data_IF_209425253505
#
_entry.id   IF_209425253505
#
_cell.length_a   1.000
_cell.length_b   1.000
_cell.length_c   1.000
_cell.angle_alpha   90.00
_cell.angle_beta   90.00
_cell.angle_gamma   90.00
#
_symmetry.space_group_name_H-M   'P 1'
#
loop_
_entity.id
_entity.type
_entity.pdbx_description
1 polymer ?
#
# COMPACT_ATOMS: atom_id res chain seq x y z
N UNK A 1 -24.78 8.79 -24.25
CA UNK A 1 -23.01 8.66 -25.07
C UNK A 1 -23.33 7.82 -26.24
N UNK A 2 -23.47 7.84 -27.45
CA UNK A 2 -23.41 7.29 -28.58
C UNK A 2 -22.32 5.89 -28.67
N UNK A 3 -22.67 4.65 -29.48
CA UNK A 3 -21.35 3.57 -28.98
C UNK A 3 -20.10 4.01 -28.92
N UNK A 4 -19.74 4.59 -30.98
CA UNK A 4 -18.76 4.94 -30.90
C UNK A 4 -17.98 5.61 -29.80
N UNK A 5 -18.27 7.26 -29.63
CA UNK A 5 -17.81 7.47 -28.18
C UNK A 5 -17.98 7.19 -27.08
N UNK A 6 -18.64 5.93 -26.69
CA UNK A 6 -18.31 5.09 -25.70
C UNK A 6 -16.96 4.45 -25.68
N UNK A 7 -16.83 3.76 -27.11
CA UNK A 7 -15.58 2.84 -27.58
C UNK A 7 -14.61 3.79 -27.24
N UNK A 8 -14.45 4.75 -28.29
CA UNK A 8 -13.55 5.99 -28.07
C UNK A 8 -12.46 6.17 -27.04
N UNK A 9 -13.85 6.32 -25.46
CA UNK A 9 -13.21 6.76 -24.26
C UNK A 9 -12.70 5.53 -23.63
N UNK A 10 -12.80 4.16 -23.85
CA UNK A 10 -12.46 2.74 -23.17
C UNK A 10 -11.33 2.14 -23.72
N UNK A 11 -11.26 3.00 -24.94
CA UNK A 11 -9.45 2.77 -25.99
C UNK A 11 -8.64 3.60 -24.84
N UNK A 12 -9.39 5.01 -25.10
CA UNK A 12 -8.07 5.95 -24.69
C UNK A 12 -7.71 5.60 -22.96
N UNK A 13 -8.93 5.19 -22.31
CA UNK A 13 -8.55 4.63 -20.91
C UNK A 13 -7.75 3.29 -21.11
N UNK A 14 -8.05 2.25 -21.86
CA UNK A 14 -7.45 1.04 -21.76
C UNK A 14 -6.10 1.66 -22.05
N UNK A 15 -5.25 2.27 -23.29
CA UNK A 15 -4.06 2.73 -24.11
C UNK A 15 -3.36 3.68 -22.52
N UNK A 16 -4.03 3.96 -21.95
CA UNK A 16 -3.37 5.15 -20.41
C UNK A 16 -2.94 3.71 -19.62
N UNK A 17 -3.79 2.82 -19.09
CA UNK A 17 -3.77 1.85 -18.39
C UNK A 17 -2.00 0.90 -18.57
N UNK A 18 -2.25 0.88 -19.77
CA UNK A 18 -0.97 0.28 -20.79
C UNK A 18 0.04 1.02 -20.16
N UNK A 19 0.28 1.93 -20.73
CA UNK A 19 1.07 2.84 -21.10
C UNK A 19 1.18 4.33 -20.21
N UNK A 20 0.80 4.58 -19.32
CA UNK A 20 0.60 5.81 -18.55
C UNK A 20 1.39 7.02 -19.36
N UNK A 21 0.63 7.88 -19.41
CA UNK A 21 1.67 9.15 -20.02
C UNK A 21 2.21 10.00 -19.09
N UNK A 22 3.32 10.25 -19.79
CA UNK A 22 4.63 10.49 -18.45
C UNK A 22 4.23 12.62 -18.40
N UNK A 23 4.50 12.69 -17.36
CA UNK A 23 4.20 14.96 -16.80
C UNK A 23 3.44 14.77 -15.53
N UNK A 24 4.12 15.80 -14.70
CA UNK A 24 3.88 15.71 -13.44
C UNK A 24 2.56 16.25 -13.66
N UNK A 25 1.97 17.27 -14.58
CA UNK A 25 1.51 18.24 -14.37
C UNK A 25 -0.01 17.41 -14.51
N UNK A 26 0.00 16.04 -15.36
CA UNK A 26 -0.89 14.70 -15.60
C UNK A 26 -1.11 13.66 -14.99
N UNK A 27 0.30 13.86 -14.60
CA UNK A 27 0.20 12.99 -13.55
C UNK A 27 -1.43 11.90 -12.40
N UNK A 28 -1.94 12.95 -12.30
CA UNK A 28 -3.24 12.57 -11.14
C UNK A 28 -4.34 12.16 -12.12
N UNK A 29 -4.54 12.55 -13.24
CA UNK A 29 -5.25 12.11 -14.32
C UNK A 29 -5.11 10.90 -14.87
N UNK A 30 -4.28 10.70 -15.04
CA UNK A 30 -3.11 9.60 -16.27
C UNK A 30 -3.17 9.00 -14.79
N UNK A 31 -3.24 8.93 -12.99
CA UNK A 31 -2.98 8.15 -11.94
C UNK A 31 -4.75 7.16 -12.33
N UNK A 32 -5.65 8.27 -11.76
CA UNK A 32 -7.15 7.99 -11.60
C UNK A 32 -7.15 6.68 -12.76
N UNK A 33 -7.37 7.24 -13.90
CA UNK A 33 -7.45 6.51 -15.46
C UNK A 33 -7.24 5.53 -15.51
N UNK A 34 -5.34 5.01 -15.34
CA UNK A 34 -4.76 3.83 -15.22
C UNK A 34 -5.23 3.13 -13.75
N UNK A 35 -5.49 3.65 -12.71
CA UNK A 35 -5.47 2.85 -11.92
C UNK A 35 -7.00 2.03 -12.11
N UNK A 36 -8.02 2.39 -11.80
CA UNK A 36 -9.45 2.12 -12.24
C UNK A 36 -9.77 1.44 -13.52
N UNK A 37 -9.17 1.62 -14.54
CA UNK A 37 -8.99 1.10 -15.82
C UNK A 37 -8.30 -0.48 -15.01
N UNK A 38 -7.26 -0.26 -15.13
CA UNK A 38 -6.18 -1.19 -14.32
C UNK A 38 -6.73 -2.40 -13.87
N UNK A 39 -6.97 -2.02 -12.56
CA UNK A 39 -7.64 -2.65 -11.50
C UNK A 39 -8.95 -3.07 -11.29
N UNK A 40 -10.15 -2.34 -12.66
CA UNK A 40 -11.34 -3.22 -13.07
C UNK A 40 -11.50 -3.44 -14.23
N UNK A 41 -10.19 -4.33 -15.07
CA UNK A 41 -9.94 -4.84 -16.49
C UNK A 41 -11.09 -5.58 -16.46
N UNK A 42 -11.75 -7.02 -15.72
CA UNK A 42 -12.49 -7.54 -15.75
C UNK A 42 -13.50 -7.11 -16.18
N UNK A 43 -14.28 -6.37 -15.45
CA UNK A 43 -15.34 -5.19 -15.38
C UNK A 43 -15.43 -4.95 -16.47
N UNK A 44 -14.59 -3.95 -17.22
CA UNK A 44 -14.69 -2.59 -18.01
C UNK A 44 -14.79 -3.82 -19.50
N UNK A 45 -13.80 -5.29 -19.05
CA UNK A 45 -13.91 -5.92 -20.59
C UNK A 45 -15.01 -6.53 -20.50
N UNK A 46 -16.00 -6.99 -19.78
CA UNK A 46 -17.76 -7.83 -19.63
C UNK A 46 -18.57 -6.28 -20.16
N UNK A 47 -18.19 -4.91 -19.83
CA UNK A 47 -19.10 -4.28 -20.56
C UNK A 47 -19.05 -3.44 -22.09
N UNK A 48 -17.50 -4.11 -22.26
CA UNK A 48 -17.12 -3.26 -23.81
C UNK A 48 -17.45 -4.65 -24.48
N UNK A 49 -17.24 -6.29 -24.24
CA UNK A 49 -18.01 -7.19 -24.89
C UNK A 49 -19.69 -6.80 -24.65
N UNK A 50 -19.89 -6.67 -23.65
CA UNK A 50 -21.91 -6.65 -23.79
C UNK A 50 -22.00 -5.11 -24.93
N UNK A 51 -21.49 -4.50 -25.20
CA UNK A 51 -22.11 -3.32 -25.82
C UNK A 51 -21.93 -3.34 -26.84
N UNK A 52 -20.82 -4.15 -27.56
CA UNK A 52 -20.00 -4.68 -28.85
C UNK A 52 -21.33 -5.22 -29.32
N UNK A 53 -21.60 -6.52 -28.33
CA UNK A 53 -22.52 -7.47 -29.22
C UNK A 53 -24.20 -6.84 -29.25
N UNK A 54 -24.46 -5.93 -28.49
CA UNK A 54 -25.68 -5.47 -28.58
C UNK A 54 -26.10 -4.47 -29.58
N UNK A 55 -24.41 -3.59 -30.24
CA UNK A 55 -24.73 -2.80 -30.69
C UNK A 55 -24.15 -3.99 -32.59
N UNK A 56 -23.30 -4.84 -32.58
CA UNK A 56 -23.64 -5.28 -33.78
C UNK A 56 -24.93 -6.18 -34.01
N UNK A 57 -25.02 -6.37 -33.19
CA UNK A 57 -27.06 -7.04 -32.91
C UNK A 57 -28.10 -5.95 -33.90
N UNK A 58 -27.85 -4.81 -33.31
CA UNK A 58 -29.00 -3.59 -33.86
C UNK A 58 -28.84 -3.43 -35.20
N UNK A 59 -29.53 -2.37 -35.34
CA UNK A 59 -29.71 -2.35 -37.15
C UNK A 59 -28.35 -1.30 -37.59
N UNK A 60 -28.01 -0.22 -37.09
CA UNK A 60 -27.11 0.48 -37.12
C UNK A 60 -25.99 -0.16 -36.82
N UNK A 61 -24.78 -0.51 -37.78
CA UNK A 61 -23.48 -1.12 -37.28
C UNK A 61 -22.68 0.09 -37.42
N UNK A 62 -21.64 0.36 -36.54
CA UNK A 62 -20.80 0.84 -36.64
C UNK A 62 -19.69 0.09 -37.17
N UNK A 63 -18.62 0.15 -38.28
CA UNK A 63 -17.81 -0.91 -37.87
C UNK A 63 -15.91 -0.77 -37.51
N UNK A 64 -16.14 1.15 -37.21
CA UNK A 64 -14.77 1.58 -36.45
C UNK A 64 -15.22 1.37 -35.05
N UNK A 65 -16.50 2.08 -34.36
CA UNK A 65 -16.60 1.62 -32.89
C UNK A 65 -16.14 0.26 -32.59
N UNK A 66 -16.70 -1.23 -33.71
CA UNK A 66 -16.72 -2.40 -33.23
C UNK A 66 -15.10 -2.71 -33.43
N UNK A 67 -14.24 -1.96 -34.23
CA UNK A 67 -13.50 -2.49 -34.31
C UNK A 67 -12.18 -1.41 -32.88
N UNK A 68 -13.09 -0.69 -32.50
CA UNK A 68 -12.36 -0.20 -31.36
C UNK A 68 -12.70 -1.36 -30.02
N UNK A 69 -13.58 -1.60 -30.12
CA UNK A 69 -14.07 -2.38 -28.88
C UNK A 69 -12.82 -3.47 -29.33
N UNK A 70 -12.68 -4.44 -30.66
CA UNK A 70 -12.15 -5.07 -30.33
C UNK A 70 -10.62 -4.88 -29.80
N UNK A 71 -9.99 -3.79 -30.18
CA UNK A 71 -8.75 -3.37 -29.86
C UNK A 71 -8.56 -2.94 -28.45
N UNK A 72 -9.78 -2.29 -27.90
CA UNK A 72 -9.86 -2.38 -26.21
C UNK A 72 -10.14 -3.85 -25.34
N UNK A 73 -10.75 -4.82 -25.81
CA UNK A 73 -10.84 -5.85 -25.75
C UNK A 73 -9.47 -6.46 -25.44
N UNK A 74 -8.92 -6.60 -26.19
CA UNK A 74 -7.66 -7.04 -26.44
C UNK A 74 -6.75 -6.79 -25.61
N UNK A 75 -6.60 -5.32 -25.40
CA UNK A 75 -5.65 -4.34 -24.37
C UNK A 75 -6.45 -4.68 -22.74
N UNK A 76 -7.58 -4.97 -22.47
CA UNK A 76 -8.30 -5.62 -21.50
C UNK A 76 -7.80 -6.63 -21.15
N UNK A 77 -7.70 -8.00 -21.88
CA UNK A 77 -7.17 -9.14 -21.36
C UNK A 77 -5.73 -8.90 -21.24
N UNK A 78 -4.91 -7.74 -22.15
CA UNK A 78 -3.47 -8.02 -21.48
C UNK A 78 -3.27 -7.59 -20.28
N UNK A 79 -3.61 -6.65 -19.55
CA UNK A 79 -4.07 -5.77 -18.55
C UNK A 79 -4.33 -6.66 -17.35
N UNK A 80 -5.72 -8.20 -17.88
CA UNK A 80 -6.19 -9.37 -16.69
C UNK A 80 -4.91 -10.19 -16.48
N UNK A 81 -4.07 -10.04 -17.93
CA UNK A 81 -2.96 -11.09 -17.82
C UNK A 81 -1.53 -10.58 -16.94
N UNK A 82 -1.23 -9.26 -17.06
CA UNK A 82 -0.65 -8.41 -16.38
C UNK A 82 -1.06 -9.10 -14.62
N UNK A 83 -2.27 -8.25 -14.33
CA UNK A 83 -2.72 -8.69 -13.47
C UNK A 83 -2.46 -10.30 -12.24
N UNK A 84 -2.91 -11.06 -13.68
CA UNK A 84 -2.64 -12.37 -12.89
C UNK A 84 -0.95 -12.41 -12.71
N UNK A 85 -0.01 -12.15 -13.64
CA UNK A 85 1.18 -12.49 -13.37
C UNK A 85 1.78 -12.18 -12.02
N UNK A 86 0.76 -10.97 -11.26
CA UNK A 86 1.38 -10.03 -10.04
C UNK A 86 1.73 -11.66 -8.86
N UNK A 87 0.97 -12.32 -9.14
CA UNK A 87 0.85 -14.13 -8.40
C UNK A 87 2.14 -14.37 -8.68
N UNK A 88 3.12 -14.94 -9.26
CA UNK A 88 4.33 -15.08 -9.99
C UNK A 88 5.86 -14.38 -9.33
N UNK A 89 5.44 -13.04 -9.36
CA UNK A 89 6.04 -11.75 -9.07
C UNK A 89 6.35 -11.85 -7.62
N UNK A 90 5.17 -11.78 -7.17
CA UNK A 90 5.22 -11.61 -5.96
C UNK A 90 5.76 -13.14 -4.86
N UNK A 91 5.76 -13.84 -5.46
CA UNK A 91 6.46 -15.29 -5.36
C UNK A 91 7.88 -15.31 -5.15
N UNK A 92 8.12 -14.81 -6.45
CA UNK A 92 9.70 -14.85 -6.62
C UNK A 92 10.50 -13.86 -5.76
N UNK A 93 9.69 -12.50 -5.34
CA UNK A 93 10.18 -11.87 -4.59
C UNK A 93 10.34 -12.46 -2.96
N UNK A 94 9.27 -13.15 -3.03
CA UNK A 94 9.83 -13.99 -1.08
C UNK A 94 10.54 -14.93 -1.16
N UNK A 95 10.72 -15.58 -2.45
CA UNK A 95 11.71 -16.70 -2.63
C UNK A 95 13.01 -16.31 -2.65
N UNK A 96 13.36 -15.19 -3.58
CA UNK A 96 14.52 -14.22 -2.96
C UNK A 96 14.72 -13.72 -1.92
N UNK A 97 13.91 -12.95 -1.10
CA UNK A 97 13.99 -12.31 -0.10
C UNK A 97 14.32 -13.16 1.30
N UNK A 98 13.66 -14.19 1.13
CA UNK A 98 13.13 -14.97 2.70
C UNK A 98 13.69 -16.27 2.58
N UNK A 99 14.30 -16.91 1.37
CA UNK A 99 14.33 -18.16 0.99
C UNK A 99 13.09 -19.63 0.14
N UNK A 100 13.57 -20.17 -0.58
CA UNK A 100 12.82 -20.95 -1.15
C UNK A 100 12.12 -22.12 -0.46
N UNK A 101 12.47 -22.45 0.95
CA UNK A 101 11.96 -23.05 1.72
C UNK A 101 11.11 -22.45 3.24
N UNK A 102 11.17 -21.42 2.96
CA UNK A 102 10.17 -20.25 3.41
C UNK A 102 8.53 -20.68 4.20
N UNK A 103 7.97 -21.63 2.97
CA UNK A 103 6.69 -21.96 3.19
C UNK A 103 6.42 -23.19 3.90
N UNK A 104 7.62 -23.59 4.36
CA UNK A 104 8.26 -24.98 5.29
C UNK A 104 8.11 -24.01 6.68
N UNK A 105 8.51 -22.95 6.92
CA UNK A 105 8.52 -22.07 8.33
C UNK A 105 6.72 -21.36 8.81
N UNK A 106 6.02 -21.97 7.56
CA UNK A 106 4.30 -21.61 8.10
C UNK A 106 3.71 -22.21 8.57
N UNK A 107 2.77 -21.90 9.43
CA UNK A 107 2.49 -23.11 10.13
C UNK A 107 1.50 -24.17 9.01
N UNK A 108 1.14 -23.77 8.25
CA UNK A 108 0.53 -24.33 7.36
C UNK A 108 1.04 -23.95 5.44
N UNK A 109 1.19 -25.00 5.04
CA UNK A 109 1.25 -24.47 3.42
C UNK A 109 0.20 -24.40 2.69
N UNK A 110 0.29 -22.90 1.97
CA UNK A 110 -1.06 -22.50 1.05
C UNK A 110 -1.46 -23.40 0.25
N UNK A 111 -2.82 -23.67 0.41
CA UNK A 111 -3.68 -24.45 -0.53
C UNK A 111 -3.85 -23.84 -1.98
N UNK A 112 -3.58 -24.13 -3.02
CA UNK A 112 -4.35 -23.69 -4.18
C UNK A 112 -5.41 -23.43 -4.33
N UNK A 113 -6.67 -23.41 -3.35
CA UNK A 113 -7.45 -22.61 -3.30
C UNK A 113 -7.59 -21.41 -2.65
N UNK A 114 -6.85 -21.24 -1.95
CA UNK A 114 -6.52 -19.98 -0.97
C UNK A 114 -5.57 -19.13 -1.77
N UNK A 115 -4.40 -19.44 -2.80
CA UNK A 115 -3.67 -18.81 -3.90
C UNK A 115 -4.75 -18.81 -5.24
N UNK A 116 -5.65 -19.59 -5.43
CA UNK A 116 -6.48 -18.84 -6.50
C UNK A 116 -7.40 -17.48 -6.27
N UNK A 117 -7.52 -17.08 -7.26
CA UNK A 117 -8.17 -15.44 -7.80
C UNK A 117 -9.48 -15.82 -6.94
N UNK A 118 -10.57 -14.56 -6.16
CA UNK A 118 -11.71 -14.94 -5.55
C UNK A 118 -12.53 -14.23 -6.65
N UNK A 119 -12.90 -14.91 -7.54
CA UNK A 119 -13.44 -14.31 -8.62
C UNK A 119 -14.70 -13.79 -7.87
N UNK A 120 -15.69 -14.68 -7.18
CA UNK A 120 -16.78 -13.92 -6.83
C UNK A 120 -17.04 -12.68 -5.79
N UNK A 121 -15.57 -12.40 -4.99
CA UNK A 121 -15.47 -11.32 -4.39
C UNK A 121 -15.23 -9.63 -5.37
N UNK A 122 -14.83 -10.25 -6.96
CA UNK A 122 -14.10 -9.35 -7.67
C UNK A 122 -15.56 -8.81 -8.50
N UNK A 123 -17.01 -9.31 -8.42
CA UNK A 123 -17.94 -8.85 -8.86
C UNK A 123 -18.80 -8.02 -8.17
N UNK A 124 -18.12 -7.75 -7.09
CA UNK A 124 -18.32 -6.55 -5.81
C UNK A 124 -17.57 -5.98 -5.49
N UNK A 125 -16.40 -5.50 -6.31
CA UNK A 125 -15.31 -5.37 -5.15
C UNK A 125 -15.21 -4.04 -4.33
N UNK A 126 -16.34 -3.25 -4.18
CA UNK A 126 -16.60 -2.57 -3.04
C UNK A 126 -16.79 -2.94 -2.01
N UNK A 127 -16.93 -4.42 -1.60
CA UNK A 127 -17.67 -4.78 -0.81
C UNK A 127 -16.70 -5.54 0.00
N UNK A 128 -15.91 -4.23 1.08
CA UNK A 128 -14.88 -4.44 1.69
C UNK A 128 -15.04 -5.32 3.20
N UNK A 129 -16.11 -5.55 3.22
CA UNK A 129 -16.62 -6.48 4.98
C UNK A 129 -16.20 -7.81 4.76
N UNK A 130 -15.42 -8.66 5.50
CA UNK A 130 -15.76 -9.92 6.53
C UNK A 130 -16.56 -10.00 7.64
N UNK A 131 -17.34 -11.30 7.32
CA UNK A 131 -18.04 -11.37 8.58
C UNK A 131 -17.58 -11.67 9.74
N UNK A 132 -16.31 -12.23 9.27
CA UNK A 132 -15.71 -12.96 10.34
C UNK A 132 -14.93 -11.89 11.61
N UNK A 133 -14.94 -10.71 10.89
CA UNK A 133 -13.95 -9.84 10.93
C UNK A 133 -14.99 -8.79 11.90
N UNK A 134 -14.79 -8.21 13.80
CA UNK A 134 -15.25 -7.64 14.28
C UNK A 134 -14.77 -6.10 14.05
N UNK A 135 -15.21 -4.84 14.46
CA UNK A 135 -14.45 -3.60 14.45
C UNK A 135 -14.64 -2.50 15.59
N UNK A 136 -14.07 -2.41 16.23
CA UNK A 136 -13.87 -1.72 17.76
C UNK A 136 -13.15 -0.34 17.04
N UNK A 137 -14.09 1.03 16.87
CA UNK A 137 -14.03 2.30 16.58
C UNK A 137 -13.79 3.46 16.96
N UNK A 138 -13.10 4.44 16.48
CA UNK A 138 -12.93 5.88 17.39
C UNK A 138 -12.26 5.64 18.64
N UNK A 139 -11.55 4.85 19.07
CA UNK A 139 -10.49 4.26 20.35
C UNK A 139 -9.78 5.73 19.92
N UNK A 140 -9.49 6.64 20.99
CA UNK A 140 -8.73 7.75 21.36
C UNK A 140 -7.40 7.30 21.53
N UNK A 141 -6.13 7.59 20.82
CA UNK A 141 -4.61 7.09 21.31
C UNK A 141 -3.94 8.57 21.41
N UNK A 142 -4.78 9.81 21.15
CA UNK A 142 -4.10 10.61 21.63
C UNK A 142 -5.31 11.57 21.66
N UNK A 143 -5.06 13.27 22.19
CA UNK A 143 -5.89 14.26 22.09
C UNK A 143 -6.38 15.34 20.84
N UNK A 144 -5.78 15.22 19.99
CA UNK A 144 -5.94 15.01 18.55
C UNK A 144 -7.35 15.20 17.95
N UNK A 145 -8.32 15.37 18.57
CA UNK A 145 -9.68 14.76 18.84
C UNK A 145 -10.09 13.83 16.83
N UNK A 146 -10.41 13.96 16.30
CA UNK A 146 -10.78 13.24 15.27
C UNK A 146 -9.74 12.55 14.38
N UNK A 147 -8.83 13.38 14.35
CA UNK A 147 -7.47 12.59 13.71
C UNK A 147 -6.30 11.98 15.15
N UNK A 148 -6.70 12.15 16.15
CA UNK A 148 -6.02 10.90 17.18
C UNK A 148 -6.89 9.88 17.45
N UNK A 149 -7.81 9.31 16.56
CA UNK A 149 -8.87 8.13 16.97
C UNK A 149 -7.86 7.09 15.88
N UNK A 150 -8.03 5.90 16.39
CA UNK A 150 -8.05 4.84 15.81
C UNK A 150 -8.94 3.59 15.58
N UNK A 151 -9.23 2.55 14.78
CA UNK A 151 -9.77 1.37 14.94
C UNK A 151 -9.27 0.17 14.93
N UNK A 152 -9.82 -0.80 15.72
CA UNK A 152 -9.31 -2.04 16.03
C UNK A 152 -9.99 -3.24 15.13
N UNK A 153 -9.58 -4.18 14.19
CA UNK A 153 -9.90 -4.89 13.58
C UNK A 153 -9.58 -6.52 13.90
N UNK A 154 -10.65 -7.29 14.45
CA UNK A 154 -10.34 -8.17 15.10
C UNK A 154 -11.20 -9.33 14.82
N UNK A 155 -10.76 -10.52 14.90
CA UNK A 155 -11.72 -11.59 14.52
C UNK A 155 -12.89 -11.67 15.11
N UNK A 156 -13.68 -12.24 14.58
CA UNK A 156 -15.25 -12.53 15.33
C UNK A 156 -14.90 -13.92 16.58
N UNK A 157 -15.13 -13.61 17.95
CA UNK A 157 -14.93 -13.88 19.08
C UNK A 157 -13.45 -13.33 19.69
N UNK A 158 -12.90 -14.36 20.38
CA UNK A 158 -11.83 -13.48 21.15
C UNK A 158 -10.39 -14.42 20.31
N UNK A 159 -9.61 -13.21 19.75
CA UNK A 159 -8.34 -13.29 19.38
C UNK A 159 -7.19 -14.12 20.42
N UNK A 160 -6.50 -15.11 19.55
CA UNK A 160 -5.65 -15.67 20.41
C UNK A 160 -4.75 -14.82 21.45
N UNK A 161 -4.60 -14.98 22.39
CA UNK A 161 -3.60 -14.32 23.42
C UNK A 161 -2.22 -14.15 23.27
N UNK A 162 -1.76 -12.99 22.57
CA UNK A 162 -0.64 -12.50 22.60
C UNK A 162 -0.73 -12.72 21.00
N UNK A 163 -1.46 -12.44 19.94
CA UNK A 163 -1.83 -12.15 19.10
C UNK A 163 -0.57 -11.14 18.25
N UNK A 164 -0.26 -11.40 17.11
CA UNK A 164 0.38 -10.65 16.26
C UNK A 164 0.02 -9.31 16.08
N UNK A 165 0.55 -8.37 16.07
CA UNK A 165 -0.44 -6.86 15.47
C UNK A 165 0.03 -6.07 14.63
N UNK A 166 -0.49 -6.01 13.21
CA UNK A 166 -0.48 -5.15 12.48
C UNK A 166 -0.88 -3.84 12.67
N UNK A 167 -0.14 -2.52 12.55
CA UNK A 167 -0.39 -1.21 12.54
C UNK A 167 -0.37 -0.40 10.50
N UNK A 168 -1.80 -0.20 11.04
CA UNK A 168 -2.13 0.28 9.16
C UNK A 168 -1.62 1.74 8.95
N UNK A 169 -1.57 2.46 8.15
CA UNK A 169 -0.93 4.02 8.11
C UNK A 169 -1.92 4.56 6.71
N UNK A 170 -2.58 4.90 7.12
CA UNK A 170 -3.57 5.33 5.42
C UNK A 170 -2.61 6.65 4.63
N UNK A 171 -2.57 6.02 3.12
CA UNK A 171 -2.16 7.65 2.10
C UNK A 171 -3.19 8.89 1.87
N UNK A 172 -2.90 9.30 1.48
CA UNK A 172 -3.79 10.61 0.67
C UNK A 172 -2.84 12.11 0.95
N UNK A 173 -1.83 11.67 0.32
CA UNK A 173 -0.60 12.80 0.42
C UNK A 173 -0.36 13.61 1.64
N UNK A 174 -0.45 13.28 2.68
CA UNK A 174 -0.85 14.09 3.92
C UNK A 174 -1.45 15.09 4.40
N UNK A 175 -2.24 15.24 2.96
CA UNK A 175 -3.67 16.05 3.34
C UNK A 175 -4.98 15.47 3.22
N UNK A 176 -5.40 14.72 2.67
CA UNK A 176 -6.36 13.94 3.22
C UNK A 176 -6.33 12.51 3.52
N UNK A 177 -7.24 11.82 3.63
CA UNK A 177 -7.65 10.53 3.98
C UNK A 177 -7.90 9.94 5.17
N UNK A 178 -8.41 9.15 5.53
CA UNK A 178 -8.55 8.43 7.20
C UNK A 178 -8.75 7.17 7.07
N UNK A 179 -8.41 6.61 8.10
CA UNK A 179 -8.12 4.98 8.75
C UNK A 179 -9.20 3.80 8.03
N UNK A 180 -10.48 3.89 7.34
CA UNK A 180 -11.56 4.03 7.07
C UNK A 180 -11.65 3.56 5.52
N UNK A 181 -10.13 3.76 4.76
CA UNK A 181 -10.67 3.98 3.49
C UNK A 181 -9.31 3.53 2.64
N UNK A 182 -8.47 2.46 3.45
CA UNK A 182 -7.20 2.23 2.63
C UNK A 182 -6.35 1.19 3.77
N UNK A 183 -6.05 0.08 3.44
CA UNK A 183 -5.80 -1.02 3.87
C UNK A 183 -6.81 -2.78 4.25
N UNK A 184 -7.98 -1.93 4.31
CA UNK A 184 -8.81 -2.51 4.36
C UNK A 184 -8.79 -3.87 3.77
N UNK A 185 -8.55 -4.65 2.66
CA UNK A 185 -8.90 -6.00 1.81
C UNK A 185 -7.31 -6.87 3.13
N UNK A 186 -6.39 -5.82 3.65
CA UNK A 186 -5.29 -6.50 3.83
C UNK A 186 -5.97 -6.95 5.98
N UNK A 187 -6.49 -5.77 5.75
CA UNK A 187 -6.56 -5.85 7.84
C UNK A 187 -7.98 -6.67 7.45
N UNK A 188 -9.08 -6.62 7.17
CA UNK A 188 -10.11 -7.45 6.71
C UNK A 188 -9.82 -9.61 6.72
N UNK A 189 -8.17 -9.48 5.71
CA UNK A 189 -8.01 -10.92 5.41
C UNK A 189 -6.91 -11.41 6.75
N UNK A 190 -6.31 -10.36 7.28
CA UNK A 190 -5.41 -10.89 8.35
C UNK A 190 -5.99 -10.86 10.27
N UNK A 191 -7.01 -9.73 10.08
CA UNK A 191 -8.23 -9.71 11.16
C UNK A 191 -8.94 -11.86 11.08
N UNK A 192 -9.23 -11.98 10.17
CA UNK A 192 -9.40 -13.56 10.00
C UNK A 192 -9.34 -14.53 10.36
N UNK A 193 -7.66 -14.07 10.15
CA UNK A 193 -6.18 -15.41 10.84
C UNK A 193 -6.01 -15.17 12.08
N UNK A 194 -6.66 -14.06 12.91
CA UNK A 194 -6.24 -14.23 14.24
C UNK A 194 -5.46 -12.87 14.79
N UNK A 195 -4.78 -12.34 13.50
CA UNK A 195 -4.10 -10.81 13.73
C UNK A 195 -5.24 -9.74 14.33
N UNK A 196 -4.40 -9.03 15.08
CA UNK A 196 -5.01 -7.60 15.82
C UNK A 196 -4.63 -6.83 14.97
N UNK A 197 -5.39 -5.67 13.71
CA UNK A 197 -4.84 -5.44 13.14
C UNK A 197 -5.43 -3.84 13.47
N UNK A 198 -4.55 -2.75 13.53
CA UNK A 198 -5.39 -1.16 14.06
C UNK A 198 -4.83 -0.43 12.49
N UNK A 199 -5.85 0.56 12.68
CA UNK A 199 -6.16 1.48 11.67
C UNK A 199 -5.52 2.92 12.25
N UNK A 200 -4.84 3.70 11.93
CA UNK A 200 -5.19 5.24 12.67
C UNK A 200 -5.77 6.15 11.41
N UNK A 201 -5.74 7.40 12.32
CA UNK A 201 -5.64 8.74 11.67
C UNK A 201 -4.31 9.29 11.83
N UNK A 202 -4.36 10.48 11.27
CA UNK A 202 -3.15 11.16 12.24
C UNK A 202 -3.40 12.30 11.62
N UNK A 203 -2.62 13.91 11.73
CA UNK A 203 -2.93 14.89 11.49
C UNK A 203 -2.38 15.31 10.51
N UNK A 204 -3.28 15.95 9.55
CA UNK A 204 -2.94 16.49 8.04
C UNK A 204 -2.70 17.82 7.62
N UNK A 205 -1.42 18.04 6.79
CA UNK A 205 -1.55 18.84 6.13
C UNK A 205 -2.70 19.85 5.27
N UNK A 206 -2.98 21.09 5.13
CA UNK A 206 -1.61 21.99 5.41
C UNK A 206 -1.81 22.91 6.60
N UNK A 207 -3.01 21.94 7.62
CA UNK A 207 -3.25 22.58 8.94
C UNK A 207 -2.13 22.07 10.28
N UNK A 208 -1.65 20.84 10.24
CA UNK A 208 -0.22 20.66 10.92
C UNK A 208 0.68 20.26 9.75
N UNK A 209 1.76 20.44 9.60
CA UNK A 209 2.96 20.28 8.51
C UNK A 209 3.73 19.31 9.15
N UNK A 210 4.37 18.76 8.70
CA UNK A 210 5.64 17.09 8.61
C UNK A 210 6.25 18.29 9.74
N UNK A 211 6.73 17.63 10.97
CA UNK A 211 6.77 16.41 10.97
C UNK A 211 5.35 15.87 12.09
N UNK A 212 4.42 16.31 12.12
CA UNK A 212 3.36 16.36 12.79
C UNK A 212 3.11 14.50 12.54
N UNK A 213 2.89 14.46 11.67
CA UNK A 213 2.02 12.79 10.85
C UNK A 213 2.73 11.92 11.17
N UNK A 214 4.30 11.71 11.17
CA UNK A 214 5.22 10.21 12.02
C UNK A 214 5.51 10.77 13.41
N UNK A 215 5.15 12.07 14.36
CA UNK A 215 4.97 12.01 14.99
C UNK A 215 3.41 10.99 15.88
N UNK A 216 2.24 11.53 14.95
CA UNK A 216 1.05 10.47 15.72
C UNK A 216 1.41 9.01 15.10
N UNK A 217 2.28 8.68 13.93
CA UNK A 217 2.65 7.13 13.96
C UNK A 217 3.05 6.50 15.01
N UNK A 218 4.33 7.57 15.20
CA UNK A 218 5.44 6.74 17.14
C UNK A 218 4.65 6.91 18.27
N UNK A 219 3.61 7.82 18.28
CA UNK A 219 2.30 7.77 19.34
C UNK A 219 1.35 7.04 19.55
N UNK A 220 0.73 6.37 18.27
CA UNK A 220 0.15 5.25 18.16
C UNK A 220 0.70 3.94 18.00
N UNK A 221 2.11 3.80 17.68
CA UNK A 221 2.93 2.63 18.52
C UNK A 221 3.00 3.01 19.76
N UNK A 222 3.48 3.46 20.53
CA UNK A 222 3.22 3.88 21.81
C UNK A 222 1.96 3.33 22.83
N UNK A 223 0.85 3.64 21.93
CA UNK A 223 -0.51 3.16 22.26
C UNK A 223 -0.94 1.88 22.40
N UNK A 224 -0.13 1.23 21.30
CA UNK A 224 -0.13 -0.45 20.87
C UNK A 224 0.48 -0.99 22.29
N UNK A 225 1.85 -0.68 22.47
CA UNK A 225 2.69 -1.18 23.34
C UNK A 225 1.47 -1.11 24.90
N UNK A 226 1.16 -0.19 25.34
CA UNK A 226 0.50 0.26 26.22
C UNK A 226 -0.38 -0.77 26.55
N UNK A 227 -1.55 -0.53 25.29
CA UNK A 227 -3.06 -1.03 25.64
C UNK A 227 -3.69 -2.12 24.41
N UNK A 228 -2.56 -2.67 23.84
CA UNK A 228 -2.96 -4.03 22.55
C UNK A 228 -3.11 -5.37 23.24
N UNK A 229 -3.03 -5.47 24.45
CA UNK A 229 -2.97 -6.74 25.03
C UNK A 229 -4.39 -6.47 26.13
N UNK A 230 -4.81 -5.93 26.17
CA UNK A 230 -6.64 -5.61 26.39
C UNK A 230 -7.46 -6.07 25.49
N UNK A 231 -6.87 -6.25 24.12
CA UNK A 231 -7.60 -6.80 23.04
C UNK A 231 -7.53 -7.86 22.54
N UNK A 232 -6.07 -8.80 23.22
CA UNK A 232 -5.32 -10.23 22.99
C UNK A 232 -4.12 -9.52 21.56
N UNK A 233 -3.66 -8.98 21.67
CA UNK A 233 -2.65 -8.41 20.66
C UNK A 233 -1.30 -8.71 21.89
N UNK A 234 -0.24 -8.54 21.14
CA UNK A 234 1.35 -8.93 21.66
C UNK A 234 1.53 -7.49 21.61
N UNK A 235 1.91 -7.06 22.41
CA UNK A 235 2.45 -5.39 22.75
C UNK A 235 4.21 -5.42 21.85
N UNK A 236 4.72 -6.43 22.24
CA UNK A 236 5.95 -6.70 21.42
C UNK A 236 6.16 -7.08 20.38
N UNK A 237 5.19 -7.51 19.46
CA UNK A 237 5.04 -7.85 17.91
C UNK A 237 4.88 -6.86 17.31
N UNK A 238 5.14 -5.71 16.47
CA UNK A 238 4.22 -4.87 15.68
C UNK A 238 5.04 -4.91 14.50
N UNK A 239 4.03 -5.87 13.51
CA UNK A 239 4.46 -4.93 11.91
C UNK A 239 3.63 -3.86 11.82
N UNK A 240 4.62 -3.20 10.18
CA UNK A 240 3.76 -1.59 10.06
C UNK A 240 3.70 -1.87 9.11
N UNK A 241 2.23 -1.13 8.22
CA UNK A 241 1.99 -1.16 6.67
C UNK A 241 1.21 0.31 6.20
N UNK A 242 1.55 0.47 4.85
CA UNK A 242 0.98 1.69 4.75
C UNK A 242 1.10 2.31 3.09
N UNK A 243 0.20 2.75 2.22
CA UNK A 243 0.53 3.23 0.79
C UNK A 243 0.61 4.20 0.66
N UNK A 244 1.59 5.12 -0.14
CA UNK A 244 1.65 6.28 -0.63
C UNK A 244 2.57 7.33 0.84
N UNK A 245 1.73 8.60 0.90
CA UNK A 245 1.76 8.82 2.08
C UNK A 245 1.67 8.32 3.23
N UNK A 246 1.18 6.89 3.27
CA UNK A 246 1.35 6.06 5.00
C UNK A 246 2.76 5.33 4.28
N UNK A 247 2.59 4.70 3.07
CA UNK A 247 4.06 3.98 3.16
C UNK A 247 5.72 5.01 3.14
N UNK A 248 5.21 6.11 2.95
CA UNK A 248 6.43 6.94 3.77
C UNK A 248 6.67 7.47 4.88
N UNK A 249 5.24 7.18 5.71
CA UNK A 249 5.47 7.90 7.08
C UNK A 249 5.78 6.21 7.92
N UNK A 250 5.33 4.88 7.42
CA UNK A 250 5.52 3.69 7.85
C UNK A 250 7.27 3.61 7.61
N UNK A 251 7.95 3.87 6.74
CA UNK A 251 9.61 3.71 6.20
C UNK A 251 10.25 4.62 7.45
N UNK A 252 9.79 5.83 7.44
CA UNK A 252 10.16 6.73 8.29
C UNK A 252 10.35 6.06 9.88
N UNK A 253 8.79 5.71 10.32
CA UNK A 253 8.55 5.39 11.44
C UNK A 253 9.72 4.28 12.12
N UNK A 254 9.84 3.24 10.90
CA UNK A 254 10.46 2.41 11.33
C UNK A 254 12.20 1.99 11.84
N UNK A 255 12.48 3.40 10.77
CA UNK A 255 14.27 3.85 10.40
C UNK A 255 14.69 5.03 11.31
N UNK A 256 13.33 5.52 12.24
CA UNK A 256 13.84 6.16 13.06
C UNK A 256 13.09 5.64 14.33
N UNK A 257 12.72 4.58 14.71
CA UNK A 257 12.91 3.95 16.12
C UNK A 257 13.08 4.79 17.57
N UNK A 258 14.49 5.19 17.44
CA UNK A 258 15.74 5.51 18.39
C UNK A 258 15.55 7.33 18.45
N UNK A 259 14.98 8.03 17.30
CA UNK A 259 15.14 9.41 17.38
C UNK A 259 13.85 9.86 18.31
N UNK A 260 14.03 10.11 19.29
CA UNK A 260 13.27 10.93 20.37
C UNK A 260 12.68 12.35 19.79
N UNK A 261 13.39 12.94 19.06
CA UNK A 261 13.28 14.25 18.87
C UNK A 261 11.45 14.35 18.08
N UNK A 262 11.09 13.27 17.62
CA UNK A 262 9.66 13.18 17.01
C UNK A 262 8.83 12.09 18.38
N UNK A 263 8.94 12.62 19.38
CA UNK A 263 8.37 11.92 20.04
C UNK A 263 8.14 12.90 21.76
N UNK A 264 7.49 13.94 20.71
CA UNK A 264 7.54 15.03 22.44
C UNK A 264 6.69 14.93 23.46
N UNK A 265 6.76 14.62 24.77
CA UNK A 265 5.99 13.93 25.59
C UNK A 265 5.84 12.90 25.86
N UNK A 266 6.59 11.89 24.96
CA UNK A 266 6.45 10.08 25.27
C UNK A 266 8.08 9.77 24.51
N UNK A 267 9.01 10.73 25.52
CA UNK A 267 10.46 10.09 24.44
C UNK A 267 11.00 8.78 24.52
N UNK A 268 10.56 8.54 26.47
CA UNK A 268 10.75 7.22 26.70
C UNK A 268 10.26 5.90 26.22
N UNK A 269 9.23 6.07 25.69
CA UNK A 269 8.45 4.68 24.98
C UNK A 269 9.23 3.89 23.69
N UNK A 270 9.22 3.31 23.74
CA UNK A 270 9.47 2.45 22.75
C UNK A 270 8.70 2.43 21.14
N UNK A 271 9.06 3.09 20.17
CA UNK A 271 8.54 3.48 18.91
C UNK A 271 9.33 2.38 17.68
N UNK A 272 9.90 1.25 18.47
CA UNK A 272 10.35 0.58 16.91
C UNK A 272 8.94 0.00 16.83
N UNK A 273 9.68 -1.30 15.70
CA UNK A 273 8.62 -1.80 15.11
C UNK A 273 9.81 -3.31 14.45
N UNK A 274 9.06 -4.70 14.26
CA UNK A 274 9.34 -5.51 13.86
C UNK A 274 9.88 -5.72 12.15
N UNK A 275 9.06 -5.28 11.87
CA UNK A 275 9.10 -5.29 10.57
C UNK A 275 7.98 -4.09 9.76
N UNK A 276 8.57 -3.49 8.54
CA UNK A 276 8.03 -2.76 7.89
C UNK A 276 7.35 -3.02 6.17
N UNK A 277 6.03 -2.71 5.84
CA UNK A 277 5.24 -3.15 4.74
C UNK A 277 4.99 -2.28 3.83
N UNK A 278 5.60 -1.11 3.32
CA UNK A 278 5.60 -0.03 3.00
C UNK A 278 5.04 -0.27 1.36
N UNK A 279 3.73 0.05 0.80
CA UNK A 279 3.30 0.09 -0.33
C UNK A 279 3.33 1.37 -0.97
N UNK A 280 4.02 1.26 -2.15
CA UNK A 280 4.16 2.78 -3.57
C UNK A 280 4.59 3.89 -2.73
N UNK A 281 5.61 3.59 -1.77
CA UNK A 281 5.83 4.88 -0.59
C UNK A 281 6.70 6.10 -1.55
N UNK A 282 6.92 7.03 -0.96
CA UNK A 282 7.47 8.25 -1.11
C UNK A 282 8.87 8.02 -0.32
N UNK A 283 9.95 7.88 -0.71
CA UNK A 283 11.39 7.63 0.26
C UNK A 283 12.37 8.34 -0.55
N UNK A 284 12.38 9.73 -0.91
CA UNK A 284 13.46 10.40 -0.80
C UNK A 284 12.64 11.88 -0.85
N UNK A 285 12.40 12.58 -0.33
CA UNK A 285 11.46 14.18 -0.16
C UNK A 285 12.78 15.38 -0.03
N UNK A 286 14.51 14.76 -0.08
CA UNK A 286 15.23 16.07 -0.71
C UNK A 286 15.59 15.98 -2.04
N UNK A 287 15.47 15.05 -2.95
CA UNK A 287 15.72 14.87 -3.92
C UNK A 287 16.82 14.45 -4.22
N UNK A 288 17.84 13.81 -3.17
CA UNK A 288 19.18 13.53 -2.70
C UNK A 288 19.39 12.69 -4.18
N UNK A 289 18.51 11.15 -4.78
CA UNK A 289 18.92 10.54 -5.80
C UNK A 289 19.44 11.17 -6.96
N UNK A 290 19.07 12.12 -7.10
CA UNK A 290 19.14 12.89 -8.51
C UNK A 290 17.88 12.65 -9.64
N UNK A 291 17.18 11.66 -9.26
CA UNK A 291 15.90 11.41 -9.76
C UNK A 291 14.93 12.97 -10.38
N UNK A 292 14.64 13.11 -11.53
CA UNK A 292 14.03 14.60 -11.99
C UNK A 292 12.26 13.99 -11.47
N UNK A 293 11.97 13.28 -11.21
CA UNK A 293 10.70 13.47 -10.33
C UNK A 293 10.75 13.55 -9.08
N UNK A 294 11.45 12.86 -8.44
CA UNK A 294 11.74 13.67 -6.86
C UNK A 294 12.10 14.85 -6.57
N UNK A 295 13.00 15.52 -7.63
CA UNK A 295 13.29 16.84 -7.23
C UNK A 295 12.21 17.46 -7.33
N UNK A 296 11.32 17.17 -8.58
CA UNK A 296 9.83 17.65 -9.02
C UNK A 296 9.00 18.04 -8.09
N UNK A 297 8.83 16.60 -7.51
CA UNK A 297 7.71 16.36 -6.62
C UNK A 297 8.26 17.17 -5.25
N UNK A 298 9.09 17.18 -4.67
CA UNK A 298 10.01 18.19 -3.69
C UNK A 298 9.64 19.66 -4.06
N UNK A 299 9.50 20.43 -5.34
CA UNK A 299 9.79 21.59 -5.52
C UNK A 299 8.41 21.90 -5.62
N UNK A 300 7.21 21.48 -6.33
CA UNK A 300 6.24 21.45 -6.50
C UNK A 300 5.23 20.98 -5.74
N UNK A 301 5.37 20.11 -4.64
CA UNK A 301 4.23 19.30 -3.39
C UNK A 301 4.83 19.40 -2.38
N UNK A 302 5.87 18.63 -2.58
CA UNK A 302 6.21 18.41 -0.56
C UNK A 302 6.80 19.64 -0.06
N UNK A 303 7.65 20.42 -0.44
CA UNK A 303 8.05 21.96 -0.19
C UNK A 303 6.49 22.72 0.19
N UNK A 304 5.91 23.19 -0.50
CA UNK A 304 4.73 24.13 -0.67
C UNK A 304 3.74 23.58 0.24
N UNK A 305 3.62 21.98 0.27
CA UNK A 305 1.92 21.67 1.02
C UNK A 305 2.44 20.99 2.30
N UNK A 306 3.44 19.77 2.39
CA UNK A 306 3.92 19.09 3.20
C UNK A 306 4.42 19.55 4.27
N UNK A 307 5.81 20.23 4.02
CA UNK A 307 6.86 20.25 4.73
C UNK A 307 6.46 22.23 5.18
N UNK A 308 5.53 22.90 4.37
CA UNK A 308 5.64 24.20 4.39
C UNK A 308 7.09 25.27 4.80
N UNK A 309 7.96 24.19 3.94
CA UNK A 309 9.40 24.86 3.62
C UNK A 309 9.87 25.03 2.29
N UNK A 310 10.93 25.56 1.94
CA UNK A 310 11.58 25.67 1.18
C UNK A 310 12.96 25.01 0.52
N UNK A 311 13.29 24.18 0.15
CA UNK A 311 14.39 23.36 0.03
C UNK A 311 15.73 24.26 0.62
N UNK A 312 16.04 25.71 -0.69
CA UNK A 312 16.98 26.29 -0.38
C UNK A 312 17.31 27.34 0.72
N UNK A 313 15.96 27.00 1.84
CA UNK A 313 16.34 27.70 3.07
C UNK A 313 16.49 26.60 3.98
N UNK A 314 15.90 25.22 4.07
CA UNK A 314 15.96 24.87 4.89
C UNK A 314 16.28 22.94 4.48
N UNK A 315 17.09 22.85 3.79
CA UNK A 315 17.50 21.59 3.19
C UNK A 315 17.33 20.42 4.51
N UNK A 316 18.28 20.32 5.84
CA UNK A 316 17.70 19.74 6.84
C UNK A 316 16.12 18.53 7.04
N UNK A 317 14.85 19.71 7.10
CA UNK A 317 13.85 19.51 7.15
C UNK A 317 13.12 18.16 5.88
N UNK A 318 13.96 18.44 4.99
CA UNK A 318 13.70 17.66 3.35
C UNK A 318 14.93 16.20 4.16
N UNK A 319 15.74 16.42 4.24
CA UNK A 319 16.88 15.10 4.28
C UNK A 319 16.23 14.92 5.79
N UNK A 320 15.56 14.45 6.15
CA UNK A 320 14.98 14.61 7.48
C UNK A 320 13.80 13.61 7.35
N UNK A 321 13.06 14.06 6.77
CA UNK A 321 11.67 13.69 5.61
C UNK A 321 12.25 12.87 5.01
N UNK A 322 13.44 12.20 4.64
CA UNK A 322 14.04 11.19 3.61
C UNK A 322 13.80 10.20 3.95
N UNK A 323 13.10 8.75 3.59
CA UNK A 323 13.07 7.59 4.48
C UNK A 323 14.52 6.82 3.79
N UNK A 324 15.33 7.38 2.59
CA UNK A 324 16.27 7.00 2.29
C UNK A 324 17.82 7.30 2.55
N UNK A 325 17.55 8.76 3.01
CA UNK A 325 18.71 8.83 3.86
C UNK A 325 19.16 8.87 5.32
N UNK A 326 17.68 8.08 5.91
CA UNK A 326 17.66 7.45 7.19
C UNK A 326 17.68 6.32 7.71
N UNK A 327 18.17 5.37 6.47
CA UNK A 327 18.67 3.64 6.43
C UNK A 327 20.07 3.47 7.36
N UNK A 328 19.83 2.77 8.14
CA UNK A 328 20.76 2.16 9.58
C UNK A 328 20.94 1.05 9.12
N UNK A 329 22.21 0.48 9.80
CA UNK A 329 22.46 -1.16 10.03
C UNK A 329 21.12 -1.73 10.61
N UNK A 330 20.98 -0.69 11.47
CA UNK A 330 20.13 -1.50 12.46
C UNK A 330 18.55 -1.43 11.91
N UNK A 331 18.42 -0.89 10.72
CA UNK A 331 16.95 -0.76 10.19
C UNK A 331 16.30 -2.43 10.35
N UNK A 332 15.40 -2.30 11.04
CA UNK A 332 14.18 -3.81 10.82
C UNK A 332 13.98 -4.18 9.60
N UNK A 333 13.15 -5.83 9.36
CA UNK A 333 12.60 -6.22 8.07
C UNK A 333 12.04 -5.35 7.27
N UNK A 334 12.10 -5.35 6.11
CA UNK A 334 11.45 -4.71 4.92
C UNK A 334 10.76 -5.39 3.61
N UNK A 335 9.58 -5.73 3.54
CA UNK A 335 8.62 -6.09 2.59
C UNK A 335 8.05 -4.94 1.43
N UNK A 336 8.91 -3.99 0.21
CA UNK A 336 8.61 -3.08 -0.17
C UNK A 336 7.78 -3.39 -1.75
N UNK A 337 6.62 -3.22 -1.51
CA UNK A 337 5.56 -3.29 -2.79
C UNK A 337 5.71 -2.10 -3.47
N UNK A 338 5.89 -1.89 -4.85
CA UNK A 338 5.76 -0.72 -5.90
C UNK A 338 5.06 -1.30 -7.22
N UNK A 339 4.39 -0.70 -7.77
CA UNK A 339 3.51 -0.57 -9.59
C UNK A 339 4.65 -0.13 -9.96
N UNK A 340 4.87 -1.00 -11.46
CA UNK A 340 5.89 -0.48 -11.94
C UNK A 340 5.48 0.69 -13.14
N UNK A 341 4.09 1.26 -13.13
CA UNK A 341 3.19 1.70 -13.87
C UNK A 341 2.68 3.65 -13.30
N UNK A 342 3.70 2.94 -12.03
CA UNK A 342 3.38 4.24 -11.02
C UNK A 342 3.16 5.66 -11.44
N UNK A 343 2.55 6.68 -11.62
CA UNK A 343 2.58 8.28 -12.28
C UNK A 343 2.61 8.89 -11.16
N UNK A 344 2.49 9.45 -9.78
CA UNK A 344 2.29 9.67 -8.42
C UNK A 344 3.69 9.34 -7.97
N UNK A 345 3.70 8.37 -7.73
CA UNK A 345 5.03 8.30 -6.75
C UNK A 345 6.31 6.85 -7.82
N UNK A 346 7.21 7.87 -8.22
CA UNK A 346 7.55 6.79 -9.94
C UNK A 346 8.52 6.13 -8.86
N UNK A 347 8.58 4.79 -9.26
CA UNK A 347 9.01 3.60 -8.85
C UNK A 347 10.47 3.26 -8.91
N UNK A 348 11.07 4.16 -9.46
CA UNK A 348 12.53 4.47 -9.62
C UNK A 348 13.10 5.03 -7.96
N UNK A 349 12.23 5.53 -7.35
CA UNK A 349 12.22 5.47 -5.57
C UNK A 349 12.73 4.84 -5.32
N UNK A 350 11.58 3.65 -5.14
CA UNK A 350 11.91 2.27 -4.51
C UNK A 350 12.82 1.65 -4.84
N UNK A 351 13.18 1.49 -6.17
CA UNK A 351 14.21 1.08 -6.72
C UNK A 351 15.91 0.60 -6.03
N UNK A 352 16.05 2.15 -5.89
CA UNK A 352 16.80 2.66 -5.10
C UNK A 352 17.11 2.96 -3.83
N UNK A 353 15.75 3.10 -3.31
CA UNK A 353 15.82 2.64 -1.54
C UNK A 353 15.83 1.09 -1.20
N UNK A 354 15.34 0.19 -2.13
CA UNK A 354 15.81 -1.18 -1.71
C UNK A 354 16.84 -1.36 -1.79
N UNK A 355 17.84 -0.79 -3.01
CA UNK A 355 18.84 -1.09 -3.55
C UNK A 355 19.88 -0.56 -2.27
N UNK A 356 19.53 0.39 -1.75
CA UNK A 356 20.46 1.35 -0.58
C UNK A 356 20.30 0.27 0.69
N UNK A 357 18.55 -0.26 0.89
CA UNK A 357 18.42 -1.02 2.33
C UNK A 357 19.88 -2.17 2.25
N UNK A 358 19.37 -3.01 0.75
CA UNK A 358 19.89 -4.23 1.19
C UNK A 358 21.68 -3.90 1.23
N UNK A 359 21.91 -2.90 0.58
CA UNK A 359 22.85 -2.61 1.02
C UNK A 359 23.87 -2.40 2.62
N UNK A 360 23.20 -1.79 3.35
CA UNK A 360 23.46 -1.55 4.48
C UNK A 360 22.87 -2.01 5.93
N UNK A 361 21.49 -2.29 5.52
CA UNK A 361 20.37 -3.02 6.41
C UNK A 361 21.45 -4.76 6.62
N UNK A 362 21.25 -4.87 7.80
CA UNK A 362 21.86 -6.17 8.25
C UNK A 362 20.81 -7.23 8.53
N UNK A 363 19.24 -6.97 8.14
CA UNK A 363 17.93 -7.15 8.10
C UNK A 363 17.55 -7.86 6.99
N UNK A 364 16.65 -8.34 6.51
CA UNK A 364 16.01 -8.90 5.19
C UNK A 364 15.23 -8.14 4.69
N UNK A 365 15.26 -7.63 3.15
CA UNK A 365 14.41 -7.21 2.63
C UNK A 365 14.34 -7.59 1.41
N UNK A 366 13.00 -7.70 1.02
CA UNK A 366 12.14 -8.25 -0.12
C UNK A 366 11.34 -7.40 -0.77
N UNK A 367 11.43 -7.51 -1.90
CA UNK A 367 11.24 -6.01 -3.11
C UNK A 367 10.24 -6.74 -3.76
N UNK A 368 8.79 -6.36 -4.28
CA UNK A 368 8.08 -6.48 -5.27
C UNK A 368 8.17 -5.43 -6.05
N UNK A 369 8.38 -5.79 -7.27
CA UNK A 369 8.03 -4.57 -8.18
C UNK A 369 6.67 -5.17 -9.33
N UNK A 370 5.55 -4.83 -9.14
CA UNK A 370 4.25 -5.43 -9.65
C UNK A 370 3.90 -4.71 -11.46
N UNK A 371 4.22 -5.44 -11.98
CA UNK A 371 3.72 -5.55 -13.51
C UNK A 371 2.45 -4.79 -14.07
N UNK A 372 2.54 -3.91 -14.93
CA UNK A 372 1.47 -2.61 -14.81
C UNK A 372 0.63 -2.29 -14.02
N UNK A 373 0.95 -2.62 -12.81
CA UNK A 373 0.23 -1.54 -11.58
C UNK A 373 0.70 0.07 -11.52
N UNK A 374 -0.24 0.37 -11.34
CA UNK A 374 -0.35 1.99 -10.72
C UNK A 374 -0.68 2.04 -9.40
N UNK A 375 -0.33 3.61 -8.56
CA UNK A 375 -0.61 3.71 -7.84
C UNK A 375 -2.09 3.17 -7.14
N UNK A 376 -2.16 3.21 -5.49
CA UNK A 376 -2.92 2.74 -4.90
C UNK A 376 -3.80 1.07 -5.37
N UNK A 377 -2.71 0.01 -5.68
CA UNK A 377 -3.43 -0.82 -6.30
C UNK A 377 -4.09 -1.92 -5.56
N UNK A 378 -4.24 -1.68 -4.04
CA UNK A 378 -4.65 -2.87 -3.04
C UNK A 378 -6.03 -1.98 -2.48
N UNK A 379 -6.24 -1.24 -2.74
CA UNK A 379 -7.13 -0.37 -1.71
C UNK A 379 -8.95 -0.86 -2.29
N UNK A 380 -8.92 -2.00 -3.12
CA UNK A 380 -10.21 -2.73 -2.99
C UNK A 380 -9.65 -4.04 -3.74
N UNK A 381 -10.75 -4.90 -3.29
CA UNK A 381 -10.48 -6.25 -4.12
C UNK A 381 -10.51 -6.28 -5.74
N UNK A 382 -9.10 -6.59 -6.46
CA UNK A 382 -9.08 -6.55 -7.72
C UNK A 382 -8.06 -7.93 -7.64
N UNK A 383 -7.67 -8.53 -9.35
CA UNK A 383 -6.95 -9.47 -9.27
C UNK A 383 -5.64 -9.30 -8.69
N UNK A 384 -4.95 -8.45 -8.91
CA UNK A 384 -3.67 -8.10 -8.59
C UNK A 384 -3.54 -7.74 -6.88
N UNK A 385 -4.71 -7.07 -6.05
CA UNK A 385 -4.67 -7.09 -4.46
C UNK A 385 -4.84 -8.28 -4.13
N UNK A 386 -5.51 -9.43 -4.51
CA UNK A 386 -5.54 -10.93 -4.26
C UNK A 386 -4.69 -11.16 -4.21
N UNK A 387 -3.77 -10.90 -5.23
CA UNK A 387 -2.33 -11.73 -4.84
C UNK A 387 -1.39 -11.50 -4.03
N UNK A 388 -1.43 -9.76 -3.52
CA UNK A 388 -0.53 -9.04 -2.83
C UNK A 388 -1.01 -9.17 -1.22
N UNK A 389 -2.45 -9.19 -1.14
CA UNK A 389 -3.27 -9.50 0.29
C UNK A 389 -2.10 -10.60 0.86
N UNK A 390 -2.66 -11.62 -0.21
CA UNK A 390 -1.65 -13.06 0.30
C UNK A 390 -0.48 -13.14 0.08
N UNK A 391 0.25 -12.50 -0.55
CA UNK A 391 1.86 -12.46 -0.12
C UNK A 391 2.39 -11.74 0.75
N UNK A 392 1.99 -10.92 1.30
CA UNK A 392 1.76 -9.67 2.63
C UNK A 392 1.64 -11.39 3.51
N UNK A 393 0.78 -11.62 4.27
CA UNK A 393 -0.30 -12.38 4.71
C UNK A 393 0.97 -13.48 4.91
N UNK A 394 1.41 -14.38 4.02
CA UNK A 394 2.52 -15.27 4.10
C UNK A 394 3.93 -14.35 4.65
N UNK A 395 4.15 -13.31 4.25
CA UNK A 395 5.55 -13.03 4.46
C UNK A 395 5.61 -12.37 6.20
N UNK A 396 4.17 -12.23 6.52
CA UNK A 396 4.15 -11.71 8.15
C UNK A 396 4.03 -12.67 8.83
N UNK A 397 3.23 -14.08 8.35
CA UNK A 397 3.11 -15.13 8.99
C UNK A 397 4.89 -15.94 9.32
N UNK A 398 5.59 -15.69 8.00
CA UNK A 398 6.44 -16.46 8.08
C UNK A 398 7.90 -15.60 9.01
N UNK A 399 7.66 -13.82 9.34
CA UNK A 399 7.91 -12.81 10.02
C UNK A 399 7.54 -13.18 11.40
N UNK A 400 6.75 -13.83 12.05
CA UNK A 400 6.04 -13.76 13.22
C UNK A 400 6.51 -15.07 13.83
N UNK A 401 6.34 -15.86 12.88
CA UNK A 401 7.05 -17.70 13.23
C UNK A 401 8.34 -17.55 13.66
N UNK A 402 8.86 -16.75 12.97
CA UNK A 402 10.65 -16.58 13.06
C UNK A 402 10.76 -15.63 14.46
N UNK A 403 9.78 -14.52 14.47
CA UNK A 403 9.80 -13.88 15.61
C UNK A 403 9.85 -14.95 17.13
N UNK A 404 8.64 -15.20 16.70
CA UNK A 404 8.27 -16.33 18.32
C UNK A 404 9.58 -17.58 18.42
N UNK A 405 10.06 -17.85 17.70
CA UNK A 405 11.35 -19.37 17.86
C UNK A 405 12.45 -18.42 18.15
N UNK A 406 12.84 -17.09 18.50
CA UNK A 406 13.71 -16.41 19.16
C UNK A 406 13.35 -15.50 20.33
N UNK A 407 12.50 -15.60 20.67
CA UNK A 407 11.95 -15.12 22.11
C UNK A 407 11.26 -16.38 22.92
N UNK A 408 10.85 -17.73 22.44
CA UNK A 408 10.67 -18.35 23.26
C UNK A 408 11.85 -19.23 23.65
#
# INVERSE_FOLDING_TARGET
MGFLRRQVVIAALTANAIRPLPGFRVSFSVFFAGWLTGELAPQVLAFTAADAITHATGRRRDPLGLALAGASAAGLLFLVDQARRVGTEVEDALAEGIGLDYVEQLDHAPTPAELAVPWRKLVYPFRLRNDQVRVERNIAYNDHGKRGLLDIYLPVGRPPEGAPVLLQVHGGGWTIGKKEEQGIPLMQHLAAKGWVCVAINYRLTPRDPFPAQVIDVKQAIAWIREHIGSYGGNPDYIAITGGSAGGHLVSLAALTAGDTSWQPGFEDADASVQCAVPHYGIYDFAGSTGLKSAILMRDRFLGPRVLKKRWECDPEAFEDASPILRITPDAPDFFVLHGAHDSLAHVDQARLFVEKLRRVSKRTVVYAELPGAQHAFDVFPSIRSAHIVRAIDRYLHWHWNTYRREHT
#
